data_IF_493761188595
#
_entry.id   IF_493761188595
#
_cell.length_a   1.000
_cell.length_b   1.000
_cell.length_c   1.000
_cell.angle_alpha   90.00
_cell.angle_beta   90.00
_cell.angle_gamma   90.00
#
_symmetry.space_group_name_H-M   'P 1'
#
loop_
_entity.id
_entity.type
_entity.pdbx_description
1 polymer ?
#
# COMPACT_ATOMS: atom_id res chain seq x y z
N UNK A 1 -23.55 17.25 -10.78
CA UNK A 1 -21.91 17.74 -10.46
C UNK A 1 -20.81 16.98 -9.60
N UNK A 2 -20.73 15.95 -10.15
CA UNK A 2 -19.78 15.05 -9.38
C UNK A 2 -18.42 15.53 -8.59
N UNK A 3 -18.61 15.76 -7.71
CA UNK A 3 -17.31 15.90 -6.88
C UNK A 3 -16.54 14.61 -6.50
N UNK A 4 -15.61 14.11 -7.80
CA UNK A 4 -14.84 13.17 -7.45
C UNK A 4 -13.76 13.96 -6.35
N UNK A 5 -14.06 13.27 -4.85
CA UNK A 5 -13.25 13.30 -4.01
C UNK A 5 -11.38 13.22 -4.59
N UNK A 6 -10.81 14.49 -4.88
CA UNK A 6 -9.06 14.32 -5.04
C UNK A 6 -8.84 13.82 -4.00
N UNK A 7 -8.45 12.46 -3.71
CA UNK A 7 -7.34 12.59 -3.15
C UNK A 7 -5.92 12.51 -3.90
N UNK A 8 -5.88 13.80 -3.88
CA UNK A 8 -4.48 13.97 -4.64
C UNK A 8 -3.26 13.33 -3.66
N UNK A 9 -2.65 12.78 -4.84
CA UNK A 9 -1.23 11.79 -4.26
C UNK A 9 -0.54 12.82 -3.31
N UNK A 10 -0.99 13.07 -2.01
CA UNK A 10 0.14 13.96 -1.04
C UNK A 10 1.44 13.12 -1.13
N UNK A 11 2.23 13.98 -1.62
CA UNK A 11 3.86 13.45 -1.65
C UNK A 11 4.19 13.27 -0.36
N UNK A 12 4.56 12.21 0.15
CA UNK A 12 4.71 11.53 1.38
C UNK A 12 5.75 12.59 2.08
N UNK A 13 7.01 12.87 1.09
CA UNK A 13 7.92 14.33 1.34
C UNK A 13 7.14 15.40 2.20
N UNK A 14 6.30 15.58 1.39
CA UNK A 14 5.86 17.07 1.61
C UNK A 14 4.68 16.26 3.06
N UNK A 15 3.81 15.70 3.27
CA UNK A 15 3.35 14.96 4.91
C UNK A 15 4.91 15.72 6.03
N UNK A 16 5.51 14.95 5.33
CA UNK A 16 6.67 14.49 6.22
C UNK A 16 7.53 16.01 6.63
N UNK A 17 7.17 16.84 5.48
CA UNK A 17 7.72 18.31 5.71
C UNK A 17 7.13 19.08 7.00
N UNK A 18 5.86 19.04 6.84
CA UNK A 18 4.71 19.34 7.21
C UNK A 18 5.00 19.14 8.81
N UNK A 19 4.78 17.81 9.14
CA UNK A 19 5.21 17.09 10.60
C UNK A 19 6.22 17.67 11.07
N UNK A 20 7.01 17.44 10.25
CA UNK A 20 8.22 18.21 11.00
C UNK A 20 8.24 19.75 11.27
N UNK A 21 7.87 20.47 10.99
CA UNK A 21 7.46 21.95 10.85
C UNK A 21 6.68 21.90 12.38
N UNK A 22 5.86 21.19 12.46
CA UNK A 22 4.34 21.40 13.44
C UNK A 22 4.71 21.26 15.46
N UNK A 23 6.10 21.25 15.25
CA UNK A 23 6.48 20.71 16.37
C UNK A 23 6.90 21.64 17.25
N UNK A 24 6.81 22.30 18.34
CA UNK A 24 6.91 23.68 19.48
C UNK A 24 9.01 23.31 19.55
N UNK A 25 9.30 24.85 19.61
CA UNK A 25 10.81 25.17 19.87
C UNK A 25 11.33 24.85 20.78
N UNK A 26 10.64 24.80 21.60
CA UNK A 26 10.51 24.95 23.44
C UNK A 26 11.14 23.84 24.51
N UNK A 27 10.61 22.21 23.70
CA UNK A 27 11.16 21.03 24.30
C UNK A 27 12.78 20.92 23.72
N UNK A 28 13.23 21.09 24.53
CA UNK A 28 14.90 20.78 24.82
C UNK A 28 15.59 20.78 23.02
N UNK A 29 16.19 21.48 22.45
CA UNK A 29 17.14 20.82 21.00
C UNK A 29 17.83 19.54 20.99
N UNK A 30 18.54 19.02 22.11
CA UNK A 30 19.00 17.57 22.17
C UNK A 30 17.94 16.77 22.17
N UNK A 31 16.76 16.89 22.82
CA UNK A 31 15.40 15.85 22.66
C UNK A 31 14.97 15.97 20.87
N UNK A 32 15.11 16.87 20.76
CA UNK A 32 14.32 17.62 19.28
C UNK A 32 15.44 16.41 18.19
N UNK A 33 16.51 16.75 18.42
CA UNK A 33 17.62 16.26 17.45
C UNK A 33 17.45 14.49 17.76
N UNK A 34 17.32 13.90 18.45
CA UNK A 34 17.40 12.29 18.79
C UNK A 34 16.12 12.10 18.53
N UNK A 35 14.75 12.99 19.05
CA UNK A 35 13.66 12.25 17.83
C UNK A 35 13.64 12.52 16.60
N UNK A 36 13.60 13.54 16.06
CA UNK A 36 14.10 14.04 14.36
C UNK A 36 14.78 12.76 13.95
N UNK A 37 16.14 12.24 14.16
CA UNK A 37 16.83 11.78 13.84
C UNK A 37 16.33 10.60 13.53
N UNK A 38 15.43 10.05 14.88
CA UNK A 38 14.38 8.52 15.38
C UNK A 38 13.07 8.27 14.75
N UNK A 39 12.45 9.82 14.12
CA UNK A 39 11.52 9.96 13.25
C UNK A 39 11.96 9.76 11.70
N UNK A 40 12.74 10.51 11.22
CA UNK A 40 13.72 10.29 10.22
C UNK A 40 13.88 8.64 10.24
N UNK A 41 14.72 8.31 10.87
CA UNK A 41 14.78 6.77 11.02
C UNK A 41 14.14 5.75 10.49
N UNK A 42 12.75 5.99 11.33
CA UNK A 42 11.38 5.02 11.64
C UNK A 42 10.83 5.23 10.30
N UNK A 43 11.12 6.75 9.70
CA UNK A 43 10.25 7.07 8.05
C UNK A 43 10.82 6.10 6.68
N UNK A 44 12.49 6.56 7.20
CA UNK A 44 13.47 5.54 6.28
C UNK A 44 13.40 4.27 6.22
N UNK A 45 13.22 3.37 7.72
CA UNK A 45 13.35 2.10 7.74
C UNK A 45 12.22 1.41 8.48
N UNK A 46 10.55 1.80 7.81
CA UNK A 46 9.35 0.97 8.38
C UNK A 46 9.75 -0.19 8.97
N UNK A 47 9.43 -0.67 9.79
CA UNK A 47 9.15 -1.95 10.34
C UNK A 47 8.98 -3.19 8.95
N UNK A 48 9.84 -4.38 8.68
CA UNK A 48 9.21 -5.20 8.17
C UNK A 48 7.80 -5.72 8.29
N UNK A 49 7.01 -6.59 7.38
CA UNK A 49 5.36 -6.99 7.46
C UNK A 49 6.15 -8.22 8.18
N UNK A 50 5.46 -8.58 9.30
CA UNK A 50 5.68 -9.64 9.81
C UNK A 50 5.00 -11.09 9.05
N UNK A 51 5.62 -12.04 9.14
CA UNK A 51 4.91 -13.19 8.40
C UNK A 51 5.05 -13.63 7.04
N UNK A 52 5.12 -12.93 6.76
CA UNK A 52 5.59 -12.51 5.02
C UNK A 52 6.63 -13.10 4.59
N UNK A 53 7.07 -14.43 3.66
CA UNK A 53 8.11 -15.04 3.12
C UNK A 53 8.03 -14.80 1.91
N UNK A 54 9.66 -15.29 1.56
CA UNK A 54 10.04 -15.51 -0.04
C UNK A 54 9.02 -16.33 -0.69
N UNK A 55 8.08 -16.35 -1.70
CA UNK A 55 7.75 -17.23 -2.94
C UNK A 55 8.30 -18.22 -3.11
N UNK A 56 8.30 -19.56 -2.61
CA UNK A 56 8.90 -21.00 -3.49
C UNK A 56 8.44 -21.32 -4.37
N UNK A 57 7.07 -21.37 -4.76
CA UNK A 57 6.43 -21.48 -5.34
C UNK A 57 5.14 -20.68 -5.78
N UNK A 58 4.62 -20.85 -7.23
CA UNK A 58 3.77 -20.33 -7.59
C UNK A 58 2.17 -20.33 -7.19
N UNK A 59 1.88 -19.38 -6.54
CA UNK A 59 0.30 -19.73 -6.12
C UNK A 59 -0.58 -18.79 -6.51
N UNK A 60 -1.93 -18.90 -7.44
CA UNK A 60 -3.15 -17.81 -7.49
C UNK A 60 -4.43 -18.16 -6.71
N UNK A 61 -4.78 -16.91 -6.31
CA UNK A 61 -5.71 -17.01 -5.65
C UNK A 61 -6.51 -15.55 -6.08
N UNK A 62 -7.81 -16.20 -5.99
CA UNK A 62 -9.22 -15.51 -6.61
C UNK A 62 -10.13 -14.82 -5.61
N UNK A 63 -9.76 -13.66 -5.62
CA UNK A 63 -10.31 -12.61 -4.03
C UNK A 63 -11.55 -11.99 -4.54
N UNK A 64 -13.10 -11.93 -3.82
CA UNK A 64 -13.91 -11.41 -4.24
C UNK A 64 -14.41 -10.08 -3.22
N UNK A 65 -13.75 -9.02 -3.29
CA UNK A 65 -13.85 -7.62 -2.83
C UNK A 65 -15.69 -7.56 -2.26
N UNK A 66 -16.52 -7.83 -2.35
CA UNK A 66 -18.01 -8.04 -2.18
C UNK A 66 -18.32 -7.74 -0.67
N UNK A 67 -18.44 -6.95 0.31
CA UNK A 67 -18.74 -6.63 1.43
C UNK A 67 -20.40 -6.52 1.63
N UNK A 68 -20.65 -7.11 2.94
CA UNK A 68 -21.81 -6.89 3.37
C UNK A 68 -21.80 -5.99 4.42
N UNK A 69 -22.99 -4.43 4.02
CA UNK A 69 -22.79 -3.47 5.00
C UNK A 69 -23.23 -3.70 6.18
N UNK A 70 -22.51 -3.54 7.16
CA UNK A 70 -22.85 -3.67 8.71
C UNK A 70 -23.85 -2.90 9.45
N UNK A 71 -23.86 -1.97 8.74
CA UNK A 71 -24.86 -0.93 9.68
C UNK A 71 -24.98 0.15 8.40
N UNK A 72 -26.07 1.11 8.09
CA UNK A 72 -26.54 1.50 7.16
C UNK A 72 -25.69 3.12 6.44
N UNK A 73 -25.32 2.95 5.38
CA UNK A 73 -24.48 4.30 5.15
C UNK A 73 -24.88 5.32 4.59
N UNK A 74 -24.32 6.47 4.68
CA UNK A 74 -24.91 7.62 4.41
C UNK A 74 -24.51 8.97 4.57
N UNK A 75 -24.33 9.17 3.14
CA UNK A 75 -23.36 10.50 2.73
C UNK A 75 -23.41 11.51 3.64
N UNK A 76 -22.66 13.41 3.44
CA UNK A 76 -22.64 13.90 4.42
C UNK A 76 -23.70 15.00 4.48
N UNK A 77 -24.48 14.05 3.61
CA UNK A 77 -26.37 15.30 3.53
C UNK A 77 -26.63 14.54 3.74
N UNK A 78 -26.89 12.98 4.56
CA UNK A 78 -27.78 12.73 5.18
C UNK A 78 -28.53 11.54 3.97
N UNK A 79 -28.18 11.57 2.84
CA UNK A 79 -28.46 10.61 1.68
C UNK A 79 -28.09 9.10 1.93
N UNK A 80 -29.10 7.78 2.10
CA UNK A 80 -28.73 7.01 2.23
C UNK A 80 -28.11 6.13 1.25
N UNK A 81 -26.73 5.88 0.90
CA UNK A 81 -26.01 5.50 -0.14
C UNK A 81 -25.95 3.63 -0.06
N UNK A 82 -26.48 3.34 1.41
CA UNK A 82 -26.64 1.43 1.33
C UNK A 82 -27.27 1.71 2.54
N UNK A 83 -28.26 0.30 2.52
CA UNK A 83 -28.71 -0.23 3.74
C UNK A 83 -28.09 -1.01 4.75
N UNK A 84 -28.06 -1.29 5.73
CA UNK A 84 -27.76 -2.68 6.28
C UNK A 84 -28.23 -3.54 5.36
N UNK A 85 -26.99 -4.94 5.59
CA UNK A 85 -27.25 -6.02 5.26
C UNK A 85 -26.99 -6.12 3.47
N UNK A 86 -26.91 -4.57 2.96
CA UNK A 86 -26.55 -4.95 1.37
C UNK A 86 -25.11 -5.51 0.92
N UNK A 87 -25.18 -6.43 -0.20
CA UNK A 87 -24.03 -6.49 -0.53
C UNK A 87 -23.27 -5.77 -1.88
N UNK A 88 -22.65 -5.31 -1.35
CA UNK A 88 -22.02 -4.12 -2.29
C UNK A 88 -20.50 -4.85 -2.66
N UNK A 89 -20.04 -4.66 -3.67
CA UNK A 89 -18.57 -4.93 -4.64
C UNK A 89 -18.28 -3.40 -5.21
N UNK A 90 -16.82 -3.17 -4.39
CA UNK A 90 -16.18 -1.96 -4.79
C UNK A 90 -16.18 -1.89 -6.14
N UNK A 91 -15.54 -2.97 -6.66
CA UNK A 91 -14.93 -2.61 -8.31
C UNK A 91 -16.42 -2.62 -9.16
N UNK A 92 -17.70 -3.09 -8.64
CA UNK A 92 -18.75 -2.32 -9.79
C UNK A 92 -18.78 -1.12 -9.92
N UNK A 93 -18.55 0.10 -9.16
CA UNK A 93 -18.65 1.47 -8.97
C UNK A 93 -17.45 1.70 -9.90
N UNK A 94 -16.42 1.02 -9.24
CA UNK A 94 -14.73 1.61 -9.35
C UNK A 94 -13.70 0.40 -9.92
N UNK A 95 -13.37 1.01 -10.90
CA UNK A 95 -12.06 -0.49 -11.47
C UNK A 95 -10.72 0.63 -10.71
N UNK A 96 -10.05 -0.68 -10.44
CA UNK A 96 -8.55 -0.56 -10.05
C UNK A 96 -7.65 0.67 -11.35
N UNK A 97 -7.39 1.53 -10.98
CA UNK A 97 -6.77 2.69 -12.15
C UNK A 97 -5.38 1.50 -12.47
N UNK A 98 -4.73 0.88 -11.85
CA UNK A 98 -3.42 0.06 -11.85
C UNK A 98 -3.39 -1.28 -11.04
N UNK A 99 -2.63 -2.08 -11.33
CA UNK A 99 -2.19 -3.30 -10.53
C UNK A 99 -1.73 -3.13 -9.41
N UNK A 100 -1.25 -4.20 -8.51
CA UNK A 100 -0.37 -3.58 -7.63
C UNK A 100 0.56 -4.64 -7.52
N UNK A 101 2.12 -4.63 -6.86
CA UNK A 101 2.78 -5.22 -6.48
C UNK A 101 3.87 -4.62 -5.01
N UNK A 102 3.44 -5.99 -4.41
CA UNK A 102 4.08 -6.30 -3.16
C UNK A 102 5.17 -6.88 -3.78
N UNK A 103 6.30 -6.59 -2.71
CA UNK A 103 7.93 -7.50 -2.67
C UNK A 103 8.57 -6.40 -1.57
N UNK A 104 9.73 -7.40 -1.54
CA UNK A 104 10.42 -6.76 -0.11
C UNK A 104 11.72 -5.97 -1.16
N UNK A 105 11.58 -4.58 -0.85
CA UNK A 105 12.54 -3.22 -1.48
C UNK A 105 13.87 -3.62 -0.84
N UNK A 106 13.87 -4.83 -0.26
CA UNK A 106 15.81 -5.12 0.39
C UNK A 106 16.21 -5.93 -0.51
N UNK A 107 15.19 -6.82 -1.63
CA UNK A 107 15.95 -7.68 -2.67
C UNK A 107 16.23 -7.27 -3.55
N UNK A 108 17.28 -7.16 -4.35
CA UNK A 108 17.63 -6.87 -5.94
C UNK A 108 16.72 -7.76 -6.60
N UNK A 109 16.78 -8.79 -6.65
CA UNK A 109 15.75 -9.66 -7.56
C UNK A 109 14.20 -9.15 -7.42
N UNK A 110 13.76 -8.97 -6.25
CA UNK A 110 12.26 -8.40 -6.10
C UNK A 110 12.35 -7.06 -7.35
N UNK A 111 13.39 -6.34 -6.89
CA UNK A 111 13.16 -4.73 -7.19
C UNK A 111 12.82 -5.21 -8.77
N UNK A 112 14.27 -6.01 -9.44
CA UNK A 112 14.20 -6.40 -10.84
C UNK A 112 12.82 -7.01 -11.09
N UNK A 113 12.37 -7.66 -10.58
CA UNK A 113 10.68 -8.99 -11.37
C UNK A 113 9.79 -7.33 -11.34
N UNK A 114 9.92 -6.38 -10.40
CA UNK A 114 8.54 -5.86 -9.91
C UNK A 114 9.09 -4.35 -11.28
N UNK A 115 10.46 -4.56 -11.61
CA UNK A 115 10.58 -3.55 -13.26
C UNK A 115 10.46 -4.42 -13.97
N UNK A 116 10.45 -5.65 -14.37
CA UNK A 116 9.94 -6.23 -15.73
C UNK A 116 8.40 -6.34 -15.47
N UNK A 117 7.36 -6.06 -14.63
CA UNK A 117 6.06 -6.27 -14.82
C UNK A 117 5.78 -5.44 -16.22
N UNK A 118 4.98 -5.66 -17.13
CA UNK A 118 4.11 -5.04 -18.07
C UNK A 118 2.90 -4.25 -17.57
N UNK A 119 2.81 -2.97 -17.50
CA UNK A 119 1.28 -2.31 -17.22
C UNK A 119 2.19 -1.45 -15.98
N UNK A 120 0.46 -0.71 -15.69
CA UNK A 120 0.36 -0.07 -14.80
C UNK A 120 0.14 -0.48 -13.54
N UNK A 121 1.51 -0.57 -12.50
CA UNK A 121 1.44 -0.92 -10.98
C UNK A 121 1.68 -0.19 -9.78
N UNK A 122 1.39 0.11 -8.63
CA UNK A 122 1.78 0.78 -7.90
C UNK A 122 2.56 -0.30 -6.85
N UNK A 123 3.95 0.13 -6.57
CA UNK A 123 4.91 -0.60 -6.20
C UNK A 123 4.92 -0.38 -4.19
N UNK A 124 5.09 -1.55 -3.60
CA UNK A 124 3.84 -1.65 -2.10
C UNK A 124 4.98 -2.44 -1.43
N UNK A 125 5.72 -2.22 -0.56
CA UNK A 125 7.37 -2.51 0.41
C UNK A 125 6.53 -3.38 1.33
N UNK A 126 6.71 -4.58 1.55
CA UNK A 126 6.67 -5.33 2.69
C UNK A 126 7.76 -5.09 3.62
N UNK A 127 8.88 -4.79 3.24
CA UNK A 127 10.49 -4.89 4.11
C UNK A 127 11.60 -3.81 2.99
N UNK A 128 12.20 -3.03 3.67
CA UNK A 128 13.10 -1.96 2.91
C UNK A 128 12.40 -0.28 3.13
N UNK A 129 13.36 0.53 2.61
CA UNK A 129 12.75 1.86 2.58
C UNK A 129 11.91 2.48 0.93
N UNK A 130 10.87 2.65 1.37
CA UNK A 130 10.14 3.49 0.28
C UNK A 130 10.68 4.22 -0.37
N UNK A 131 11.01 5.62 0.66
CA UNK A 131 11.82 6.41 0.04
C UNK A 131 13.33 6.49 -0.20
N UNK A 132 13.62 5.45 -0.50
CA UNK A 132 14.87 5.61 -1.04
C UNK A 132 15.26 4.96 -2.21
N UNK A 133 14.22 3.73 -2.59
CA UNK A 133 13.63 3.59 -3.45
C UNK A 133 12.86 3.97 -4.75
N UNK A 134 11.68 5.19 -3.76
CA UNK A 134 11.31 6.48 -4.91
C UNK A 134 12.08 7.19 -5.57
N UNK A 135 13.33 7.58 -4.72
CA UNK A 135 14.74 8.38 -5.45
C UNK A 135 15.17 7.64 -6.16
N UNK A 136 15.48 6.77 -6.17
CA UNK A 136 16.33 5.90 -6.99
C UNK A 136 15.44 5.61 -8.19
N UNK A 137 13.72 5.16 -8.20
CA UNK A 137 13.38 5.11 -9.36
C UNK A 137 12.72 5.52 -10.04
N UNK A 138 12.85 6.97 -9.48
CA UNK A 138 11.83 8.22 -9.92
C UNK A 138 10.23 7.62 -9.92
N UNK A 139 9.98 6.87 -9.26
CA UNK A 139 8.32 6.45 -9.13
C UNK A 139 7.89 6.58 -7.92
N UNK A 140 6.59 7.12 -7.51
CA UNK A 140 5.78 6.64 -6.19
C UNK A 140 5.77 5.06 -5.49
N UNK A 141 6.81 4.95 -4.33
CA UNK A 141 6.66 4.17 -3.81
C UNK A 141 5.93 3.47 -2.22
N UNK A 142 5.12 2.88 -2.18
CA UNK A 142 4.00 2.56 -0.92
C UNK A 142 4.68 1.38 -0.11
N UNK A 143 4.40 1.52 1.50
CA UNK A 143 4.93 0.92 2.19
C UNK A 143 3.54 0.04 2.77
N UNK A 144 3.17 -1.21 2.85
CA UNK A 144 2.11 -2.15 3.64
C UNK A 144 2.04 -1.80 4.87
N UNK A 145 1.55 -0.71 5.70
CA UNK A 145 2.04 -0.67 6.69
C UNK A 145 1.49 -1.26 7.80
N UNK A 146 1.73 -1.92 8.89
CA UNK A 146 1.10 -3.00 9.51
C UNK A 146 0.39 -4.16 8.61
N UNK A 147 0.79 -4.14 7.60
CA UNK A 147 0.37 -5.53 7.10
C UNK A 147 -0.62 -5.70 6.68
N UNK A 148 -1.88 -4.46 6.21
CA UNK A 148 -2.88 -4.18 5.73
C UNK A 148 -3.23 -5.48 4.35
N UNK A 149 -2.73 -4.55 3.79
CA UNK A 149 -2.86 -5.42 2.66
C UNK A 149 -2.70 -7.06 2.38
N UNK A 150 -1.35 -7.21 3.41
CA UNK A 150 -0.81 -8.73 3.09
C UNK A 150 -2.60 -9.45 3.75
N UNK A 151 -2.40 -8.85 5.31
CA UNK A 151 -3.90 -9.13 5.95
C UNK A 151 -5.01 -9.89 5.13
N UNK A 152 -5.66 -8.71 4.67
CA UNK A 152 -6.49 -8.12 3.89
C UNK A 152 -6.93 -9.40 2.72
N UNK A 153 -5.73 -9.40 1.72
CA UNK A 153 -5.54 -10.45 1.06
C UNK A 153 -5.17 -11.80 0.93
N UNK A 154 -4.64 -12.31 2.31
CA UNK A 154 -4.28 -13.41 2.78
C UNK A 154 -2.68 -14.14 2.39
N UNK A 155 -1.88 -12.31 1.94
CA UNK A 155 -0.67 -12.65 1.10
C UNK A 155 0.21 -13.30 2.22
N UNK A 156 0.50 -14.57 1.73
CA UNK A 156 1.91 -15.18 2.97
C UNK A 156 3.40 -15.04 2.04
N UNK A 157 3.12 -14.67 0.87
CA UNK A 157 4.70 -15.00 0.25
C UNK A 157 4.58 -13.51 -1.02
N UNK A 158 6.13 -12.88 -0.73
CA UNK A 158 6.20 -11.83 -2.28
C UNK A 158 7.46 -12.49 -2.95
N UNK A 159 7.51 -12.21 -4.19
CA UNK A 159 7.07 -11.50 -4.31
C UNK A 159 5.68 -11.67 -4.85
N UNK A 160 4.49 -10.69 -5.45
CA UNK A 160 2.99 -11.05 -5.07
C UNK A 160 2.27 -9.80 -6.04
N UNK A 161 1.57 -10.04 -6.88
CA UNK A 161 1.56 -9.23 -8.42
C UNK A 161 -0.61 -9.37 -7.65
N UNK A 162 -1.24 -8.35 -8.01
CA UNK A 162 -2.59 -8.21 -7.67
C UNK A 162 -3.14 -7.33 -9.16
N UNK A 163 -4.35 -7.85 -9.62
CA UNK A 163 -4.50 -7.55 -10.48
C UNK A 163 -6.29 -7.88 -10.70
N UNK A 164 -7.05 -6.73 -11.16
CA UNK A 164 -8.35 -6.84 -11.18
C UNK A 164 -8.71 -7.21 -12.57
N UNK A 165 -9.58 -8.43 -12.23
CA UNK A 165 -10.41 -9.29 -13.35
C UNK A 165 -11.83 -9.69 -12.76
N UNK A 166 -12.60 -8.59 -13.67
CA UNK A 166 -14.13 -7.81 -13.74
C UNK A 166 -14.24 -7.82 -12.86
N UNK A 167 -14.98 -8.26 -11.64
CA UNK A 167 -15.31 -7.79 -10.12
C UNK A 167 -14.82 -8.96 -8.95
N UNK A 168 -13.57 -8.75 -9.42
CA UNK A 168 -12.73 -9.94 -8.77
C UNK A 168 -10.82 -9.39 -8.28
N UNK A 169 -10.23 -9.72 -7.77
CA UNK A 169 -9.23 -9.52 -7.82
C UNK A 169 -8.25 -11.46 -7.56
N UNK A 170 -7.51 -11.01 -9.08
CA UNK A 170 -6.71 -12.34 -8.94
C UNK A 170 -4.97 -11.53 -7.89
N UNK A 171 -4.42 -12.72 -7.42
CA UNK A 171 -3.84 -12.05 -6.30
C UNK A 171 -2.87 -13.28 -7.13
N UNK A 172 -1.52 -13.22 -7.20
CA UNK A 172 -0.43 -13.94 -8.03
C UNK A 172 0.87 -14.05 -6.83
N UNK A 173 1.13 -15.26 -5.98
CA UNK A 173 2.43 -15.22 -5.35
C UNK A 173 3.45 -15.77 -6.18
N UNK A 174 4.76 -15.37 -6.69
CA UNK A 174 4.94 -15.73 -7.94
C UNK A 174 6.49 -16.22 -7.38
N UNK A 175 7.25 -17.05 -8.09
CA UNK A 175 8.96 -17.80 -7.11
C UNK A 175 9.26 -16.83 -8.39
N UNK A 176 10.95 -16.38 -7.71
CA UNK A 176 11.21 -15.82 -8.52
C UNK A 176 12.91 -16.42 -8.20
N UNK A 177 13.69 -17.19 -9.05
CA UNK A 177 15.03 -17.67 -9.20
C UNK A 177 16.07 -16.38 -8.29
N UNK A 178 16.98 -16.75 -7.33
CA UNK A 178 17.49 -15.38 -7.26
C UNK A 178 18.84 -16.02 -7.98
N UNK A 179 19.14 -14.80 -8.82
CA UNK A 179 20.02 -14.91 -10.08
C UNK A 179 21.56 -15.11 -9.03
#
# INVERSE_FOLDING_TARGET
HENTFPIEEENLAQVIQDKLQAIPEEVLKEKQEAWKKALLKRLQSPSPVQGISKATEYRCTIFDPSITVNQDITDLYGNQIAEKGTVINPLEKTSLSSGLLLFDGTRPEHIAWAKSQEGEFKWILVNGSPLELENQEGRPVFFDQGGFICRKFEIANVPCRILQQGKRLMIEEMPIEGR
#
